data_IF_262324900106
#
_entry.id   IF_262324900106
#
_cell.length_a   1.000
_cell.length_b   1.000
_cell.length_c   1.000
_cell.angle_alpha   90.00
_cell.angle_beta   90.00
_cell.angle_gamma   90.00
#
_symmetry.space_group_name_H-M   'P 1'
#
loop_
_entity.id
_entity.type
_entity.pdbx_description
1 polymer ?
#
# COMPACT_ATOMS: atom_id res chain seq x y z
N UNK A 1 -25.96 15.59 -25.59
CA UNK A 1 -26.00 15.27 -23.95
C UNK A 1 -25.41 13.91 -24.54
N UNK A 2 -24.02 13.58 -24.51
CA UNK A 2 -23.48 12.35 -24.79
C UNK A 2 -23.83 11.71 -23.39
N UNK A 3 -24.25 10.42 -23.64
CA UNK A 3 -24.45 9.92 -22.48
C UNK A 3 -23.34 8.96 -21.97
N UNK A 4 -22.44 9.05 -21.02
CA UNK A 4 -21.34 8.30 -20.19
C UNK A 4 -22.12 6.87 -19.93
N UNK A 5 -21.62 6.22 -21.10
CA UNK A 5 -22.13 4.42 -20.59
C UNK A 5 -21.02 4.27 -19.60
N UNK A 6 -21.62 4.14 -18.57
CA UNK A 6 -21.36 3.29 -17.48
C UNK A 6 -20.77 1.98 -17.48
N UNK A 7 -19.92 1.86 -18.35
CA UNK A 7 -19.07 0.57 -18.44
C UNK A 7 -18.34 -0.17 -16.87
N UNK A 8 -18.92 -0.19 -15.98
CA UNK A 8 -18.14 -0.92 -14.62
C UNK A 8 -17.91 -2.17 -15.08
N UNK A 9 -16.85 -2.03 -15.91
CA UNK A 9 -15.73 -3.20 -15.83
C UNK A 9 -14.38 -3.02 -15.32
N UNK A 10 -14.19 -3.68 -14.73
CA UNK A 10 -13.22 -3.90 -13.49
C UNK A 10 -12.43 -2.80 -13.06
N UNK A 11 -13.15 -2.60 -11.90
CA UNK A 11 -12.47 -1.66 -10.81
C UNK A 11 -11.99 -2.54 -9.74
N UNK A 12 -10.46 -2.75 -9.60
CA UNK A 12 -10.72 -3.94 -8.34
C UNK A 12 -11.34 -3.99 -7.59
N UNK A 13 -11.80 -4.96 -7.20
CA UNK A 13 -12.61 -4.74 -5.57
C UNK A 13 -11.99 -5.44 -4.70
N UNK A 14 -11.50 -4.18 -3.61
CA UNK A 14 -11.11 -5.01 -2.22
C UNK A 14 -12.25 -5.25 -1.63
N UNK A 15 -11.74 -6.41 -0.56
CA UNK A 15 -12.34 -7.28 0.38
C UNK A 15 -11.99 -6.87 1.86
N UNK A 16 -10.94 -6.99 2.31
CA UNK A 16 -10.23 -6.16 3.28
C UNK A 16 -9.54 -5.27 3.25
N UNK A 17 -9.44 -4.18 4.34
CA UNK A 17 -7.98 -3.43 4.63
C UNK A 17 -8.00 -3.21 6.46
N UNK A 18 -7.31 -2.50 6.41
CA UNK A 18 -6.81 -2.49 8.06
C UNK A 18 -6.41 -1.23 8.58
N UNK A 19 -7.35 -0.43 8.85
CA UNK A 19 -7.36 0.81 9.27
C UNK A 19 -5.79 1.09 10.65
N UNK A 20 -5.35 1.83 10.30
CA UNK A 20 -4.42 2.29 11.13
C UNK A 20 -3.58 3.79 11.35
N UNK A 21 -3.39 3.79 13.35
CA UNK A 21 -3.22 5.07 13.81
C UNK A 21 -2.07 5.03 14.50
N UNK A 22 -1.11 6.22 14.22
CA UNK A 22 0.36 6.60 15.13
C UNK A 22 0.31 7.61 15.82
N UNK A 23 0.58 7.53 17.19
CA UNK A 23 0.58 8.61 18.52
C UNK A 23 2.03 8.83 18.85
N UNK A 24 1.96 9.46 19.21
CA UNK A 24 3.53 10.52 19.53
C UNK A 24 3.13 10.84 20.89
N UNK A 25 4.38 10.85 21.92
CA UNK A 25 3.62 11.66 23.32
C UNK A 25 4.02 12.92 23.16
N UNK A 26 3.42 13.85 23.58
CA UNK A 26 3.80 15.41 23.79
C UNK A 26 4.56 15.89 24.60
N UNK A 27 5.02 16.79 25.19
CA UNK A 27 6.16 17.19 25.95
C UNK A 27 5.64 17.10 27.64
N UNK A 28 4.52 17.01 27.81
CA UNK A 28 3.89 16.40 28.65
C UNK A 28 3.97 14.89 29.05
N UNK A 29 4.30 14.03 28.08
CA UNK A 29 4.16 12.30 28.09
C UNK A 29 2.77 11.95 28.06
N UNK A 30 1.91 12.43 27.84
CA UNK A 30 0.34 12.61 27.17
C UNK A 30 0.52 12.10 25.24
N UNK A 31 0.46 10.27 25.10
CA UNK A 31 -0.11 10.31 23.46
C UNK A 31 -0.78 10.41 23.11
N UNK A 32 -0.50 11.15 21.73
CA UNK A 32 -1.45 12.73 21.13
C UNK A 32 -1.12 11.72 19.68
N UNK A 33 -2.24 11.74 18.28
CA UNK A 33 -2.11 11.11 17.53
C UNK A 33 -1.61 12.14 16.38
N UNK A 34 -0.52 11.40 15.90
CA UNK A 34 0.88 11.73 15.58
C UNK A 34 0.21 12.86 13.53
N UNK A 35 0.71 13.34 13.91
CA UNK A 35 -0.19 14.72 12.26
C UNK A 35 1.24 14.73 11.32
N UNK A 36 2.47 14.91 12.13
CA UNK A 36 3.74 14.63 11.28
C UNK A 36 4.10 13.78 9.78
N UNK A 37 4.41 13.77 8.60
CA UNK A 37 3.32 13.12 7.96
C UNK A 37 5.15 12.12 7.39
N UNK A 38 6.51 12.80 7.88
CA UNK A 38 7.47 12.16 7.82
C UNK A 38 7.53 11.44 8.92
N UNK A 39 7.54 11.50 10.06
CA UNK A 39 7.05 10.74 11.21
C UNK A 39 6.10 9.36 11.11
N UNK A 40 5.19 9.51 10.62
CA UNK A 40 3.96 8.86 9.90
C UNK A 40 4.75 7.82 9.18
N UNK A 41 5.33 8.20 8.25
CA UNK A 41 6.24 7.67 7.25
C UNK A 41 7.11 6.70 7.33
N UNK A 42 8.49 6.60 8.70
CA UNK A 42 8.85 6.05 9.73
C UNK A 42 7.81 4.77 10.36
N UNK A 43 6.76 5.74 10.71
CA UNK A 43 5.95 4.19 11.60
C UNK A 43 5.14 3.55 10.64
N UNK A 44 4.84 4.21 9.65
CA UNK A 44 4.60 2.91 8.45
C UNK A 44 5.67 1.63 8.40
N UNK A 45 6.62 2.44 8.29
CA UNK A 45 7.59 1.39 7.19
C UNK A 45 8.45 0.12 8.61
N UNK A 46 8.18 1.04 10.23
CA UNK A 46 8.58 0.18 11.30
C UNK A 46 7.06 -0.71 11.09
N UNK A 47 6.26 -0.43 11.14
CA UNK A 47 4.99 -1.44 11.03
C UNK A 47 5.10 -2.75 9.75
N UNK A 48 5.35 -2.59 8.62
CA UNK A 48 5.73 -2.76 7.80
C UNK A 48 6.80 -4.42 7.86
N UNK A 49 8.04 -3.32 8.78
CA UNK A 49 9.01 -4.48 9.26
C UNK A 49 8.45 -5.04 10.49
N UNK A 50 7.91 -5.10 11.01
CA UNK A 50 7.21 -5.95 11.82
C UNK A 50 5.91 -6.82 11.65
N UNK A 51 5.57 -7.24 11.03
CA UNK A 51 5.01 -7.63 9.99
C UNK A 51 5.11 -8.40 9.37
N UNK A 52 6.74 -7.85 8.97
CA UNK A 52 7.27 -8.64 7.43
C UNK A 52 7.93 -10.11 7.99
N UNK A 53 8.44 -10.40 9.49
CA UNK A 53 8.86 -11.40 9.97
C UNK A 53 10.44 -11.17 9.56
N UNK A 54 11.58 -12.64 9.69
CA UNK A 54 10.75 -13.73 11.20
C UNK A 54 10.66 -12.68 12.08
N UNK A 55 9.53 -13.46 13.07
CA UNK A 55 9.29 -12.67 14.63
C UNK A 55 10.30 -13.11 15.53
N UNK A 56 10.48 -11.96 16.13
CA UNK A 56 11.76 -12.12 16.80
C UNK A 56 12.11 -11.73 18.11
N UNK A 57 10.59 -11.47 18.27
CA UNK A 57 9.99 -11.09 19.88
C UNK A 57 8.59 -11.34 20.49
N UNK A 58 8.61 -11.62 21.56
CA UNK A 58 7.10 -12.02 21.63
C UNK A 58 5.91 -11.06 21.63
N UNK A 59 6.71 -9.68 21.43
CA UNK A 59 5.60 -8.74 21.25
C UNK A 59 5.40 -8.74 19.98
N UNK A 60 6.25 -8.65 19.21
CA UNK A 60 6.26 -8.78 17.62
C UNK A 60 5.24 -10.10 17.03
N UNK A 61 5.39 -11.27 17.60
CA UNK A 61 4.62 -12.64 17.72
C UNK A 61 3.10 -12.27 17.96
N UNK A 62 3.10 -11.29 18.98
CA UNK A 62 1.57 -10.92 19.61
C UNK A 62 0.89 -9.89 18.78
N UNK A 63 1.56 -8.65 18.10
CA UNK A 63 1.56 -7.96 16.85
C UNK A 63 0.63 -9.29 15.53
N UNK A 64 1.50 -10.07 15.02
CA UNK A 64 1.16 -11.03 13.90
C UNK A 64 0.34 -11.92 14.25
N UNK A 65 0.28 -12.52 15.45
CA UNK A 65 -1.08 -12.84 15.89
C UNK A 65 -2.22 -12.20 16.05
N UNK A 66 -2.16 -11.12 16.06
CA UNK A 66 -3.55 -9.99 16.60
C UNK A 66 -3.85 -9.71 14.93
N UNK A 67 -3.39 -9.42 14.18
CA UNK A 67 -3.64 -8.99 13.10
C UNK A 67 -4.28 -10.14 11.92
N UNK A 68 -3.13 -11.51 11.93
CA UNK A 68 -4.08 -12.63 11.42
C UNK A 68 -5.09 -13.07 11.86
N UNK A 69 -5.45 -13.40 12.96
CA UNK A 69 -6.67 -13.53 13.53
C UNK A 69 -8.36 -13.01 12.75
N UNK A 70 -7.68 -11.34 12.50
CA UNK A 70 -8.78 -10.53 12.00
C UNK A 70 -8.43 -10.15 10.45
N UNK A 71 -7.62 -10.28 9.89
CA UNK A 71 -7.40 -10.36 8.64
C UNK A 71 -7.24 -11.08 7.73
N UNK A 72 -8.33 -11.82 7.06
CA UNK A 72 -8.10 -12.77 6.38
C UNK A 72 -7.06 -12.92 5.01
N UNK A 73 -6.84 -12.08 4.73
CA UNK A 73 -5.80 -11.91 3.56
C UNK A 73 -4.51 -12.05 4.23
N UNK A 74 -4.11 -11.45 5.36
CA UNK A 74 -2.47 -11.81 6.25
C UNK A 74 -2.03 -13.50 6.76
N UNK A 75 -1.42 -13.79 5.92
CA UNK A 75 -0.77 -14.65 6.71
C UNK A 75 -0.22 -15.02 7.81
N UNK A 76 -0.47 -15.74 8.67
CA UNK A 76 0.46 -15.75 10.00
C UNK A 76 1.62 -16.33 9.93
N UNK A 77 1.77 -17.88 8.69
CA UNK A 77 2.85 -18.59 9.00
C UNK A 77 3.95 -17.89 8.06
N UNK A 78 3.71 -17.16 6.83
CA UNK A 78 4.28 -16.36 6.24
C UNK A 78 5.49 -15.20 7.05
N UNK A 79 4.56 -14.52 7.77
CA UNK A 79 4.65 -13.63 8.94
C UNK A 79 5.66 -14.07 9.50
N UNK A 80 5.78 -14.94 10.35
CA UNK A 80 5.98 -15.77 11.66
C UNK A 80 7.62 -16.42 10.94
N UNK A 81 7.54 -16.88 9.55
CA UNK A 81 8.85 -17.36 9.21
C UNK A 81 9.45 -15.95 8.77
N UNK A 82 9.41 -15.01 8.15
CA UNK A 82 9.77 -13.78 7.40
C UNK A 82 9.76 -15.01 5.24
N UNK A 83 9.09 -15.23 5.43
CA UNK A 83 8.81 -15.75 3.78
C UNK A 83 7.74 -15.39 2.83
N UNK A 84 7.95 -14.52 2.79
CA UNK A 84 6.93 -14.55 1.24
C UNK A 84 6.79 -15.15 0.47
N UNK A 85 5.82 -16.10 0.43
CA UNK A 85 5.51 -16.58 -1.22
C UNK A 85 4.21 -16.64 -2.09
N UNK A 86 4.12 -16.67 -3.39
CA UNK A 86 3.09 -16.28 -3.83
C UNK A 86 3.48 -17.65 -4.77
N UNK A 87 2.07 -18.38 -5.41
CA UNK A 87 1.84 -19.09 -6.53
C UNK A 87 1.55 -18.24 -7.97
N UNK A 88 2.93 -18.61 -8.43
CA UNK A 88 2.68 -18.32 -9.94
C UNK A 88 3.01 -18.90 -10.84
N UNK A 89 2.09 -19.34 -11.61
CA UNK A 89 2.20 -20.52 -13.10
C UNK A 89 1.90 -21.75 -11.74
N UNK A 90 1.39 -22.20 -11.26
CA UNK A 90 1.32 -23.38 -10.20
C UNK A 90 2.68 -23.77 -9.27
N UNK A 91 3.89 -22.80 -9.40
CA UNK A 91 5.05 -22.62 -8.64
C UNK A 91 4.97 -21.41 -7.21
N UNK A 92 5.42 -22.08 -6.15
CA UNK A 92 5.52 -20.92 -5.25
C UNK A 92 6.82 -19.90 -5.47
N UNK A 93 7.13 -19.04 -5.42
CA UNK A 93 7.78 -17.84 -5.60
C UNK A 93 7.94 -17.01 -4.34
N UNK A 94 9.37 -16.96 -3.71
CA UNK A 94 9.55 -16.29 -2.80
C UNK A 94 9.70 -14.30 -3.25
N UNK A 95 8.68 -14.11 -2.59
CA UNK A 95 8.15 -12.77 -3.29
C UNK A 95 8.74 -11.72 -1.95
N UNK A 96 9.32 -10.19 -2.05
CA UNK A 96 9.50 -9.43 -0.97
C UNK A 96 8.39 -8.99 -0.80
N UNK A 97 8.61 -8.87 0.59
CA UNK A 97 7.41 -7.91 1.60
C UNK A 97 6.82 -7.11 1.40
N UNK A 98 7.07 -6.64 0.93
CA UNK A 98 6.33 -5.09 0.35
C UNK A 98 4.91 -5.11 -0.76
N UNK A 99 5.55 -6.23 -1.54
CA UNK A 99 4.01 -6.90 -2.20
C UNK A 99 3.03 -7.17 -1.37
N UNK A 100 2.74 -7.88 -0.08
CA UNK A 100 1.79 -8.16 0.46
C UNK A 100 1.71 -7.06 1.48
N UNK A 101 2.03 -6.42 1.83
CA UNK A 101 2.53 -5.70 2.95
C UNK A 101 1.89 -3.69 2.67
N UNK A 102 1.35 -2.63 2.65
CA UNK A 102 1.20 -1.41 1.72
C UNK A 102 0.23 -0.98 2.02
N UNK A 103 0.79 0.15 2.57
CA UNK A 103 0.17 1.50 3.02
C UNK A 103 0.19 1.96 2.12
N UNK A 104 -1.83 2.80 2.18
CA UNK A 104 -2.12 4.01 1.59
C UNK A 104 -2.53 4.78 2.54
N UNK A 105 -2.27 5.96 2.17
CA UNK A 105 -2.63 6.88 3.30
C UNK A 105 -4.12 8.25 2.40
N UNK A 106 -5.17 8.54 3.32
CA UNK A 106 -5.39 9.74 3.08
C UNK A 106 -5.06 10.96 3.37
N UNK A 107 -4.14 11.52 2.93
CA UNK A 107 -3.88 13.05 3.77
C UNK A 107 -4.67 13.83 4.51
N UNK A 108 -5.80 14.58 3.71
CA UNK A 108 -7.35 14.83 4.38
C UNK A 108 -8.25 13.93 5.71
N UNK A 109 -8.02 12.89 5.55
CA UNK A 109 -8.80 12.22 6.89
C UNK A 109 -7.58 12.01 8.38
N UNK A 110 -6.64 11.66 7.99
CA UNK A 110 -5.73 11.07 8.97
C UNK A 110 -5.96 9.93 9.36
N UNK A 111 -6.44 8.97 8.47
CA UNK A 111 -6.31 7.44 8.07
C UNK A 111 -5.52 6.88 7.34
N UNK A 112 -5.01 5.99 8.01
CA UNK A 112 -3.78 5.36 7.36
C UNK A 112 -4.29 3.79 7.17
N UNK A 113 -4.19 3.21 5.69
CA UNK A 113 -5.19 2.29 5.34
C UNK A 113 -3.86 1.30 5.14
N UNK A 114 -3.66 -0.13 5.80
CA UNK A 114 -2.70 -1.12 5.78
C UNK A 114 -3.68 -2.38 4.92
N UNK A 115 -2.89 -2.53 3.37
CA UNK A 115 -3.53 -3.32 2.54
C UNK A 115 -2.89 -4.86 2.93
N UNK A 116 -2.92 -6.03 3.02
CA UNK A 116 -2.58 -6.89 3.53
C UNK A 116 -2.49 -8.34 1.99
N UNK A 117 -1.63 -9.36 1.97
CA UNK A 117 -1.53 -10.47 1.11
C UNK A 117 -2.39 -10.10 -0.31
N UNK A 118 -3.14 -10.56 -0.65
CA UNK A 118 -3.99 -10.87 -1.55
C UNK A 118 -4.27 -9.18 -2.38
N UNK A 119 -4.79 -8.65 -1.04
CA UNK A 119 -5.11 -7.17 -1.36
C UNK A 119 -3.99 -5.96 -1.88
N UNK A 120 -3.12 -6.29 -0.73
CA UNK A 120 -1.86 -5.55 -1.24
C UNK A 120 -1.40 -5.83 -2.72
N UNK A 121 -1.33 -7.14 -2.73
CA UNK A 121 -1.11 -7.56 -4.26
C UNK A 121 -1.82 -7.01 -5.28
N UNK A 122 -3.06 -7.17 -5.38
CA UNK A 122 -4.38 -6.26 -5.91
C UNK A 122 -3.34 -4.65 -6.30
N UNK A 123 -3.38 -4.15 -5.46
CA UNK A 123 -2.49 -2.78 -5.52
C UNK A 123 -1.60 -2.81 -6.00
N UNK A 124 -0.83 -3.52 -6.21
CA UNK A 124 0.62 -3.44 -6.90
C UNK A 124 0.35 -3.63 -7.97
N UNK A 125 -0.54 -4.55 -8.87
CA UNK A 125 -0.82 -4.76 -9.96
C UNK A 125 -1.21 -3.53 -10.55
N UNK A 126 -2.05 -3.11 -9.84
CA UNK A 126 -2.43 -1.74 -10.47
C UNK A 126 -1.38 -0.55 -10.31
N UNK A 127 -0.46 -0.48 -9.82
CA UNK A 127 0.47 0.44 -9.23
C UNK A 127 1.45 0.12 -10.49
N UNK A 128 1.57 -1.31 -10.77
CA UNK A 128 2.69 -1.11 -12.32
C UNK A 128 2.54 -1.12 -13.34
N UNK A 129 0.52 -1.11 -13.60
CA UNK A 129 -0.19 -1.06 -14.74
C UNK A 129 0.02 0.77 -15.09
N UNK A 130 0.01 1.34 -14.10
CA UNK A 130 0.07 2.99 -14.29
C UNK A 130 1.72 3.32 -14.25
N UNK A 131 2.70 2.39 -13.89
CA UNK A 131 4.01 2.37 -14.19
C UNK A 131 4.25 2.14 -15.16
N UNK A 132 3.73 1.64 -15.97
CA UNK A 132 4.03 0.92 -17.46
C UNK A 132 3.50 2.37 -18.50
N UNK A 133 2.58 2.79 -17.97
CA UNK A 133 1.74 3.65 -18.75
C UNK A 133 2.74 5.24 -18.56
N UNK A 134 3.12 5.09 -17.52
CA UNK A 134 3.72 6.41 -16.99
C UNK A 134 5.00 6.45 -17.64
N UNK A 135 5.65 5.03 -18.17
CA UNK A 135 7.34 4.96 -18.61
C UNK A 135 7.26 5.42 -20.00
N UNK A 136 6.08 4.50 -20.69
CA UNK A 136 5.90 4.93 -21.97
C UNK A 136 5.75 6.60 -22.40
N UNK A 137 4.64 7.05 -21.59
CA UNK A 137 4.45 8.92 -21.61
C UNK A 137 6.07 9.64 -20.89
N UNK A 138 6.67 8.94 -20.61
CA UNK A 138 8.22 9.39 -19.85
C UNK A 138 9.02 9.44 -21.34
N UNK A 139 9.00 7.68 -21.78
CA UNK A 139 9.97 7.61 -23.13
C UNK A 139 9.19 9.06 -24.56
N UNK A 140 7.89 8.98 -24.91
CA UNK A 140 7.40 9.91 -25.75
C UNK A 140 7.78 11.44 -25.48
N UNK A 141 7.65 11.56 -24.03
CA UNK A 141 8.54 13.00 -23.96
C UNK A 141 9.87 13.39 -24.39
N UNK A 142 10.84 12.30 -24.00
CA UNK A 142 11.89 12.13 -23.94
C UNK A 142 12.42 12.33 -25.38
N UNK A 143 11.47 11.74 -26.64
CA UNK A 143 11.69 11.91 -28.11
C UNK A 143 11.38 12.88 -28.30
N UNK A 144 10.51 13.96 -27.91
CA UNK A 144 9.84 14.83 -28.13
C UNK A 144 11.35 15.87 -28.41
N UNK A 145 11.78 16.06 -26.59
CA UNK A 145 12.44 16.44 -26.39
C UNK A 145 14.20 16.76 -27.04
N UNK A 146 14.27 15.64 -28.15
CA UNK A 146 15.51 14.90 -28.46
C UNK A 146 16.91 13.96 -27.25
N UNK A 147 15.61 14.07 -26.43
CA UNK A 147 16.77 13.31 -25.78
C UNK A 147 16.40 11.40 -26.14
N UNK A 148 17.23 10.83 -25.89
CA UNK A 148 17.13 9.24 -26.56
C UNK A 148 16.15 8.74 -25.58
N UNK A 149 14.89 7.66 -25.73
CA UNK A 149 14.23 6.94 -25.04
C UNK A 149 15.09 6.31 -24.02
N UNK A 150 14.80 5.72 -22.72
CA UNK A 150 15.30 4.66 -21.68
C UNK A 150 14.92 3.28 -22.50
N UNK A 151 16.35 2.55 -22.22
CA UNK A 151 16.49 1.21 -23.10
C UNK A 151 15.78 0.90 -24.81
N UNK A 152 16.53 2.19 -25.37
CA UNK A 152 17.03 2.07 -26.83
C UNK A 152 18.21 1.53 -26.68
N UNK A 153 18.72 0.99 -27.48
CA UNK A 153 20.29 0.18 -27.95
C UNK A 153 20.91 1.56 -28.96
N UNK A 154 22.05 1.99 -27.94
CA UNK A 154 23.02 3.13 -28.54
C UNK A 154 23.99 2.72 -28.83
N UNK A 155 24.31 2.67 -30.63
CA UNK A 155 25.43 2.66 -31.40
C UNK A 155 25.84 1.20 -30.96
N UNK A 156 25.21 -0.07 -30.28
CA UNK A 156 25.57 -1.75 -30.44
C UNK A 156 26.28 -1.32 -28.46
N UNK A 157 26.43 -0.54 -27.57
CA UNK A 157 26.90 -0.52 -27.05
C UNK A 157 25.48 0.22 -25.73
N UNK A 158 25.13 -1.37 -24.71
CA UNK A 158 24.30 -1.10 -23.92
C UNK A 158 23.04 -0.21 -24.13
N UNK A 159 21.98 -0.91 -23.17
CA UNK A 159 20.74 -0.01 -23.36
C UNK A 159 20.92 1.28 -22.76
N UNK A 160 20.47 2.44 -23.64
CA UNK A 160 20.32 4.13 -22.67
C UNK A 160 19.59 4.13 -21.54
N UNK A 161 20.78 4.81 -20.54
CA UNK A 161 19.75 5.19 -19.06
C UNK A 161 19.65 6.36 -19.33
N UNK A 162 18.56 6.92 -18.60
CA UNK A 162 18.46 8.45 -18.18
C UNK A 162 19.78 8.93 -17.27
N UNK A 163 19.99 10.44 -17.01
CA UNK A 163 20.81 10.64 -15.88
C UNK A 163 19.57 11.32 -15.33
N UNK A 164 20.47 12.00 -13.79
CA UNK A 164 19.34 12.51 -13.28
C UNK A 164 18.75 13.37 -13.28
N UNK A 165 19.41 14.32 -14.16
CA UNK A 165 19.03 15.82 -14.68
C UNK A 165 17.84 15.72 -15.91
N UNK A 166 17.94 14.31 -16.50
CA UNK A 166 16.97 14.14 -17.57
C UNK A 166 15.81 13.49 -17.26
N UNK A 167 16.08 12.56 -16.06
CA UNK A 167 14.96 12.17 -15.47
C UNK A 167 13.77 13.47 -14.70
N UNK A 168 14.55 13.99 -14.23
CA UNK A 168 13.81 15.24 -13.50
C UNK A 168 13.09 16.03 -14.78
N UNK A 169 13.39 16.35 -15.88
CA UNK A 169 13.42 16.93 -16.69
C UNK A 169 12.30 16.56 -17.27
N UNK A 170 11.91 15.55 -17.55
CA UNK A 170 11.27 14.13 -18.66
C UNK A 170 10.25 13.90 -17.47
N UNK A 171 9.85 14.07 -16.25
CA UNK A 171 9.06 13.94 -15.35
C UNK A 171 8.40 15.40 -15.07
N UNK A 172 9.08 16.45 -15.41
CA UNK A 172 8.56 18.02 -15.03
C UNK A 172 7.66 18.34 -16.46
N UNK A 173 7.68 17.57 -17.43
CA UNK A 173 7.47 18.22 -19.24
C UNK A 173 7.01 17.01 -19.80
N UNK A 174 6.51 15.65 -19.07
CA UNK A 174 5.62 14.29 -18.88
C UNK A 174 4.15 14.81 -19.58
N UNK A 175 4.27 14.71 -21.00
CA UNK A 175 3.04 14.36 -21.78
C UNK A 175 2.47 13.27 -21.40
N UNK A 176 0.88 13.97 -20.25
CA UNK A 176 -0.13 13.06 -19.97
C UNK A 176 -0.46 13.18 -21.26
N UNK A 177 -1.18 11.56 -21.60
CA UNK A 177 -1.90 11.02 -22.62
C UNK A 177 -3.29 10.53 -21.41
N UNK A 178 -4.26 10.70 -22.33
CA UNK A 178 -5.95 10.58 -21.76
C UNK A 178 -5.47 8.95 -21.04
N UNK A 179 -4.69 7.88 -21.65
CA UNK A 179 -4.53 6.58 -20.78
C UNK A 179 -4.13 6.57 -19.61
N UNK A 180 -3.09 7.45 -19.38
CA UNK A 180 -2.42 7.44 -18.63
C UNK A 180 -3.56 8.34 -16.91
N UNK A 181 -3.88 9.53 -17.95
CA UNK A 181 -5.33 10.44 -16.80
C UNK A 181 -6.24 9.59 -16.09
N UNK A 182 -6.53 8.74 -17.32
CA UNK A 182 -7.80 7.61 -16.50
C UNK A 182 -7.75 6.69 -15.53
N UNK A 183 -6.38 6.47 -16.08
CA UNK A 183 -5.63 5.02 -14.89
C UNK A 183 -5.25 5.41 -14.07
N UNK A 184 -4.80 6.65 -13.70
CA UNK A 184 -4.76 7.86 -12.51
C UNK A 184 -6.02 7.81 -11.87
N UNK A 185 -6.72 8.45 -12.56
CA UNK A 185 -8.42 8.27 -11.56
C UNK A 185 -9.71 7.14 -11.19
N UNK A 186 -9.23 6.03 -12.08
CA UNK A 186 -10.03 5.00 -11.57
C UNK A 186 -8.86 4.43 -10.25
N UNK A 187 -7.38 4.39 -10.41
CA UNK A 187 -6.75 4.13 -9.25
C UNK A 187 -7.24 4.66 -8.20
N UNK A 188 -7.19 6.26 -8.07
CA UNK A 188 -6.89 6.77 -6.71
C UNK A 188 -8.47 6.42 -6.65
N UNK A 189 -10.05 6.75 -7.49
CA UNK A 189 -11.22 6.00 -6.88
C UNK A 189 -11.23 4.40 -6.17
N UNK A 190 -10.62 4.09 -6.71
CA UNK A 190 -10.29 2.32 -6.29
C UNK A 190 -10.12 2.68 -4.60
N UNK A 191 -9.03 3.53 -4.77
CA UNK A 191 -8.52 3.71 -2.93
C UNK A 191 -9.32 4.11 -2.52
N UNK A 192 -9.76 5.50 -2.69
CA UNK A 192 -10.71 5.87 -2.27
C UNK A 192 -11.96 5.04 -1.88
N UNK A 193 -12.65 4.45 -2.59
CA UNK A 193 -13.84 3.55 -2.31
C UNK A 193 -12.99 2.88 -1.43
N UNK A 194 -11.72 2.18 -1.25
CA UNK A 194 -11.15 1.03 -0.36
C UNK A 194 -11.06 1.89 0.89
N UNK A 195 -10.74 3.17 1.11
CA UNK A 195 -10.95 3.88 2.24
C UNK A 195 -12.55 3.94 3.10
N UNK A 196 -13.05 4.68 2.29
CA UNK A 196 -14.12 5.29 2.49
C UNK A 196 -15.13 4.05 3.00
N UNK A 197 -15.51 3.03 1.96
CA UNK A 197 -16.14 1.85 2.23
C UNK A 197 -15.98 1.14 3.90
N UNK A 198 -16.93 1.67 5.06
CA UNK A 198 -16.94 0.87 6.01
C UNK A 198 -17.24 -0.47 5.96
N UNK A 199 -17.72 -1.45 4.79
CA UNK A 199 -17.78 -3.15 4.76
C UNK A 199 -16.28 -3.88 4.63
N UNK A 200 -15.21 -2.73 4.34
CA UNK A 200 -14.28 -3.23 4.32
C UNK A 200 -13.18 -3.41 4.96
N UNK A 201 -13.74 -2.61 6.35
CA UNK A 201 -12.62 -2.52 7.37
C UNK A 201 -13.04 -3.49 8.63
N UNK A 202 -11.67 -3.91 9.36
CA UNK A 202 -12.16 -5.22 9.81
C UNK A 202 -12.41 -4.97 11.06
N UNK A 203 -13.19 -6.25 11.96
CA UNK A 203 -14.32 -6.18 12.70
C UNK A 203 -13.33 -7.50 13.88
N UNK A 204 -14.58 -6.91 14.74
CA UNK A 204 -14.07 -7.78 15.75
C UNK A 204 -13.76 -9.10 16.05
N UNK A 205 -15.13 -9.21 15.39
CA UNK A 205 -15.03 -11.15 15.25
C UNK A 205 -15.40 -11.74 13.93
N UNK A 206 -15.20 -12.89 13.67
CA UNK A 206 -15.21 -13.48 12.99
C UNK A 206 -16.41 -14.77 13.28
N UNK A 207 -17.83 -14.86 12.97
CA UNK A 207 -18.87 -15.85 13.03
C UNK A 207 -18.28 -16.84 12.21
N UNK A 208 -18.17 -18.13 12.48
CA UNK A 208 -17.68 -19.16 11.64
C UNK A 208 -19.21 -19.55 11.17
N UNK A 209 -20.43 -19.74 11.48
CA UNK A 209 -21.28 -20.48 11.43
C UNK A 209 -21.89 -19.32 9.95
N UNK A 210 -21.89 -17.78 10.06
CA UNK A 210 -22.01 -17.52 9.29
C UNK A 210 -21.10 -17.17 7.93
N UNK A 211 -19.73 -17.43 7.89
CA UNK A 211 -18.43 -17.05 7.32
C UNK A 211 -18.50 -15.46 7.21
N UNK A 212 -18.85 -15.07 8.21
CA UNK A 212 -18.84 -13.47 8.18
C UNK A 212 -18.27 -12.72 9.47
N UNK A 213 -17.65 -11.59 9.40
CA UNK A 213 -17.01 -10.88 10.07
C UNK A 213 -18.13 -10.29 10.55
N UNK A 214 -18.22 -9.90 11.72
CA UNK A 214 -18.98 -8.86 13.01
C UNK A 214 -18.66 -8.59 14.29
N UNK A 215 -19.09 -7.24 14.64
CA UNK A 215 -18.80 -6.47 16.13
C UNK A 215 -18.19 -5.94 15.23
N UNK A 216 -17.74 -4.69 16.25
CA UNK A 216 -17.54 -3.23 15.58
C UNK A 216 -15.92 -3.42 14.97
N UNK A 217 -16.13 -2.09 14.18
CA UNK A 217 -14.64 -1.77 13.68
C UNK A 217 -13.44 -2.15 14.66
N UNK A 218 -12.28 -2.19 13.54
CA UNK A 218 -11.14 -1.88 14.98
C UNK A 218 -9.93 -0.86 14.36
N UNK A 219 -8.91 -0.66 14.49
CA UNK A 219 -8.19 -0.04 14.28
C UNK A 219 -7.03 -0.22 15.16
N UNK A 220 -5.77 -0.85 14.38
CA UNK A 220 -4.64 -0.72 14.84
C UNK A 220 -4.04 0.73 15.21
N UNK A 221 -3.84 0.73 16.86
CA UNK A 221 -2.76 2.01 17.02
C UNK A 221 -1.57 1.85 17.80
N UNK A 222 -0.58 2.56 16.97
CA UNK A 222 0.84 2.45 17.40
C UNK A 222 1.40 3.26 18.03
N UNK A 223 1.83 3.20 18.91
CA UNK A 223 2.49 4.46 19.82
C UNK A 223 4.25 4.26 19.36
N UNK A 224 4.32 5.86 18.78
CA UNK A 224 5.82 5.94 18.57
C UNK A 224 6.72 6.55 19.78
N UNK A 225 7.98 5.86 20.19
CA UNK A 225 8.99 6.38 20.95
C UNK A 225 9.27 7.81 20.34
N UNK A 226 10.22 8.10 21.18
CA UNK A 226 10.87 9.40 20.77
C UNK A 226 12.15 9.40 19.31
N UNK A 227 12.41 8.23 18.83
CA UNK A 227 13.58 7.92 17.97
C UNK A 227 12.34 7.71 16.32
N UNK A 228 10.92 7.67 16.74
CA UNK A 228 9.78 7.66 16.02
C UNK A 228 10.03 5.90 15.32
N UNK A 229 10.71 4.91 16.17
CA UNK A 229 10.10 3.68 16.54
C UNK A 229 8.81 3.09 17.00
N UNK A 230 8.51 2.30 16.42
CA UNK A 230 7.45 1.62 17.15
C UNK A 230 7.61 0.91 18.78
N UNK A 231 6.92 1.75 19.79
CA UNK A 231 7.09 1.35 20.71
C UNK A 231 6.06 0.30 21.05
N UNK A 232 4.72 0.42 21.30
CA UNK A 232 3.35 -0.28 21.66
C UNK A 232 2.27 -0.33 20.55
N UNK A 233 1.65 -1.50 20.79
CA UNK A 233 0.48 -1.23 19.84
C UNK A 233 -0.37 -1.31 20.92
N UNK A 234 -1.93 -1.36 20.17
CA UNK A 234 -3.12 -1.64 21.04
C UNK A 234 -4.13 -1.59 19.87
N UNK A 235 -5.39 -2.44 19.66
CA UNK A 235 -6.40 -2.41 19.44
C UNK A 235 -7.53 -1.29 19.63
N UNK A 236 -7.92 -0.77 18.77
CA UNK A 236 -9.14 -0.33 19.50
C UNK A 236 -10.69 -0.39 18.15
N UNK A 237 -11.88 -0.57 19.15
CA UNK A 237 -12.88 -0.56 18.23
C UNK A 237 -13.37 0.69 17.76
N UNK A 238 -14.35 1.12 16.99
CA UNK A 238 -14.77 2.49 16.27
C UNK A 238 -15.72 2.20 15.46
N UNK A 239 -16.43 3.26 15.20
CA UNK A 239 -17.64 3.45 14.59
C UNK A 239 -17.75 3.76 13.41
#
# INVERSE_FOLDING_TARGET
MLSFNNNNVNSPAFTSVVPVRFYQRNSSGVAELCKDSNIIEQGKKGVIKLLRGPSATQEQERLIRALAVRDPDYDYNMAKSGIFTRMINGIFKRRPPHEFLKFTSDEISGFHILFTGPQAIKLSVIGEKIGKITKKCMNLTAIRYNIPAENTLVKGKSAYKWSKQEKEFIKKHLINTQELTEEKQNYGQTILNALYNANLHLRETYNPIKHAREGKKIIFNFLLDNDNNIEKFNLSAYN
#
